data_IF_546493119644
#
_entry.id   IF_546493119644
#
_cell.length_a   1.000
_cell.length_b   1.000
_cell.length_c   1.000
_cell.angle_alpha   90.00
_cell.angle_beta   90.00
_cell.angle_gamma   90.00
#
_symmetry.space_group_name_H-M   'P 1'
#
loop_
_entity.id
_entity.type
_entity.pdbx_description
1 polymer ?
#
# COMPACT_ATOMS: atom_id res chain seq x y z
N UNK A 1 7.31 -2.56 4.37
CA UNK A 1 7.21 -1.53 5.10
C UNK A 1 8.76 -2.54 6.65
N UNK A 2 9.77 -1.90 7.50
CA UNK A 2 10.66 -2.25 7.56
C UNK A 2 10.58 -1.79 9.85
N UNK A 3 9.37 -1.23 9.72
CA UNK A 3 9.44 -0.44 10.90
C UNK A 3 8.66 -0.89 11.92
N UNK A 4 9.08 -0.76 13.10
CA UNK A 4 8.77 -1.74 14.66
C UNK A 4 6.40 -1.38 14.40
N UNK A 5 6.08 0.04 14.23
CA UNK A 5 4.97 0.38 14.37
C UNK A 5 4.71 -0.53 12.53
N UNK A 6 4.95 -0.93 11.23
CA UNK A 6 4.77 -2.02 10.66
C UNK A 6 4.56 -3.44 11.31
N UNK A 7 5.34 -3.51 11.91
CA UNK A 7 5.41 -5.18 12.92
C UNK A 7 3.99 -5.36 13.57
N UNK A 8 3.63 -3.88 14.77
CA UNK A 8 2.82 -3.80 15.70
C UNK A 8 1.37 -3.97 15.02
N UNK A 9 1.17 -3.31 13.75
CA UNK A 9 0.27 -3.09 13.18
C UNK A 9 -0.61 -4.80 12.26
N UNK A 10 0.80 -5.04 11.45
CA UNK A 10 0.40 -6.83 11.64
C UNK A 10 -0.16 -7.30 12.50
N UNK A 11 0.46 -7.17 13.45
CA UNK A 11 0.31 -8.78 14.37
C UNK A 11 -1.45 -8.00 14.82
N UNK A 12 -1.83 -7.21 14.95
CA UNK A 12 -3.29 -6.43 15.71
C UNK A 12 -4.05 -6.93 14.65
N UNK A 13 -3.53 -7.14 12.93
CA UNK A 13 -4.72 -6.89 11.90
C UNK A 13 -4.60 -8.64 12.28
N UNK A 14 -3.85 -9.53 12.06
CA UNK A 14 -3.77 -11.16 12.30
C UNK A 14 -4.48 -11.51 13.59
N UNK A 15 -4.70 -10.47 14.64
CA UNK A 15 -5.94 -11.09 15.23
C UNK A 15 -6.94 -10.67 15.38
N UNK A 16 -7.57 -9.96 14.27
CA UNK A 16 -9.08 -10.18 13.90
C UNK A 16 -9.71 -11.06 13.26
N UNK A 17 -8.51 -12.47 12.89
CA UNK A 17 -9.36 -13.50 12.64
C UNK A 17 -9.62 -13.67 10.80
N UNK A 18 -9.26 -12.32 10.35
CA UNK A 18 -9.48 -12.23 8.52
C UNK A 18 -8.01 -12.29 7.77
N UNK A 19 -7.66 -12.61 7.14
CA UNK A 19 -6.48 -12.45 6.06
C UNK A 19 -6.12 -10.91 6.13
N UNK A 20 -4.81 -11.08 6.19
CA UNK A 20 -3.96 -9.64 6.03
C UNK A 20 -3.10 -9.49 5.07
N UNK A 21 -3.36 -8.85 3.75
CA UNK A 21 -2.22 -8.40 2.45
C UNK A 21 -0.87 -8.42 3.25
N UNK A 22 -0.12 -9.02 2.49
CA UNK A 22 1.24 -9.00 3.07
C UNK A 22 1.75 -7.12 2.10
N UNK A 23 0.87 -6.66 0.88
CA UNK A 23 1.65 -5.67 0.61
C UNK A 23 1.41 -4.37 1.58
N UNK A 24 2.01 -3.32 1.21
CA UNK A 24 1.86 -2.05 2.55
C UNK A 24 2.59 -0.91 1.73
N UNK A 25 1.36 0.00 1.77
CA UNK A 25 1.36 1.14 1.82
C UNK A 25 1.70 2.04 2.86
N UNK A 26 3.26 3.06 2.33
CA UNK A 26 4.02 3.83 3.26
C UNK A 26 2.79 5.11 3.12
N UNK A 27 2.84 5.79 3.81
CA UNK A 27 2.46 7.36 4.57
C UNK A 27 3.16 8.04 3.46
N UNK A 28 2.67 8.44 2.18
CA UNK A 28 3.24 9.54 1.06
C UNK A 28 2.33 10.85 1.20
N UNK A 29 2.94 11.99 0.45
CA UNK A 29 1.94 13.41 0.17
C UNK A 29 1.59 12.93 -1.11
N UNK A 30 2.32 12.20 -1.83
CA UNK A 30 1.66 11.66 -3.38
C UNK A 30 0.33 11.02 -4.02
N UNK A 31 0.35 10.56 -2.77
CA UNK A 31 -1.10 9.67 -2.53
C UNK A 31 -2.33 10.86 -2.34
N UNK A 32 -2.32 11.85 -1.45
CA UNK A 32 -2.99 12.77 -1.59
C UNK A 32 -3.43 14.00 -2.70
N UNK A 33 -1.80 14.33 -3.49
CA UNK A 33 -1.55 14.52 -4.78
C UNK A 33 -2.82 13.89 -5.73
N UNK A 34 -2.05 13.19 -6.01
CA UNK A 34 -2.92 12.46 -7.00
C UNK A 34 -4.33 12.31 -6.67
N UNK A 35 -4.93 11.85 -5.82
CA UNK A 35 -6.22 11.91 -5.48
C UNK A 35 -7.08 13.18 -5.51
N UNK A 36 -6.30 15.19 -4.91
CA UNK A 36 -6.48 15.81 -5.55
C UNK A 36 -6.46 16.24 -6.67
N UNK A 37 -5.48 16.15 -7.68
CA UNK A 37 -5.05 16.30 -9.22
C UNK A 37 -6.11 15.51 -10.19
N UNK A 38 -7.07 13.98 -9.98
CA UNK A 38 -7.18 13.06 -10.62
C UNK A 38 -6.29 12.47 -10.92
N UNK A 39 -5.10 12.22 -11.04
CA UNK A 39 -3.82 11.78 -11.51
C UNK A 39 -3.43 10.68 -11.04
N UNK A 40 -3.35 9.95 -11.77
CA UNK A 40 -2.23 8.37 -11.06
C UNK A 40 -1.11 8.70 -10.31
N UNK A 41 -0.20 8.11 -9.45
CA UNK A 41 0.90 8.57 -8.87
C UNK A 41 2.09 8.71 -9.80
N UNK A 42 1.95 7.30 -10.78
CA UNK A 42 2.70 7.00 -12.13
C UNK A 42 2.67 8.08 -12.83
N UNK A 43 1.65 9.08 -13.26
CA UNK A 43 1.91 10.66 -13.83
C UNK A 43 2.23 11.19 -13.05
N UNK A 44 2.17 11.42 -11.98
CA UNK A 44 3.05 12.74 -11.14
C UNK A 44 4.39 12.10 -10.65
N UNK A 45 4.55 11.08 -10.59
CA UNK A 45 6.11 10.81 -10.33
C UNK A 45 6.33 9.31 -10.65
N UNK A 46 6.59 8.45 -12.15
CA UNK A 46 6.98 7.22 -12.80
C UNK A 46 8.27 6.67 -11.25
N UNK A 47 9.15 7.26 -10.92
CA UNK A 47 9.81 6.72 -10.10
C UNK A 47 9.66 6.68 -8.71
N UNK A 48 8.70 7.08 -8.24
CA UNK A 48 7.97 7.16 -6.85
C UNK A 48 7.71 5.93 -6.33
N UNK A 49 8.53 5.68 -5.33
CA UNK A 49 8.11 4.19 -4.30
C UNK A 49 6.85 3.68 -4.19
N UNK A 50 5.66 4.81 -4.72
CA UNK A 50 4.08 4.75 -4.39
C UNK A 50 3.65 3.78 -5.55
N UNK A 51 4.57 4.19 -6.73
CA UNK A 51 3.85 3.58 -7.83
C UNK A 51 4.17 1.58 -7.97
N UNK A 52 5.58 1.40 -7.34
CA UNK A 52 5.73 0.05 -6.49
C UNK A 52 4.49 -0.59 -6.10
N UNK A 53 4.77 0.19 -4.64
CA UNK A 53 3.54 -0.09 -3.50
C UNK A 53 2.38 -0.39 -3.92
N UNK A 54 1.33 0.14 -4.79
CA UNK A 54 0.41 0.29 -5.54
C UNK A 54 0.30 -1.26 -6.18
N UNK A 55 1.32 -0.95 -7.13
CA UNK A 55 1.49 -2.01 -7.95
C UNK A 55 1.41 -3.64 -7.51
N UNK A 56 2.34 -3.58 -6.55
CA UNK A 56 2.00 -4.32 -5.18
C UNK A 56 1.06 -5.19 -4.22
N UNK A 57 0.35 -4.11 -4.49
CA UNK A 57 -1.18 -4.18 -3.55
C UNK A 57 -2.20 -4.51 -4.77
N UNK A 58 -2.24 -3.75 -5.82
CA UNK A 58 -2.88 -4.46 -6.58
C UNK A 58 -2.68 -5.75 -7.26
N UNK A 59 -1.68 -6.38 -7.39
CA UNK A 59 -1.24 -7.92 -8.08
C UNK A 59 -1.70 -8.82 -6.66
N UNK A 60 -1.42 -8.19 -5.79
CA UNK A 60 -1.83 -9.12 -4.69
C UNK A 60 -3.69 -9.36 -4.51
N UNK A 61 -4.65 -7.94 -4.84
CA UNK A 61 -6.00 -8.67 -4.27
C UNK A 61 -6.50 -9.19 -5.78
N UNK A 62 -5.56 -9.21 -7.32
CA UNK A 62 -5.77 -9.73 -8.26
C UNK A 62 -5.82 -10.83 -8.19
N UNK A 63 -4.32 -11.72 -7.12
CA UNK A 63 -4.17 -13.03 -6.93
C UNK A 63 -5.56 -13.68 -6.22
N UNK A 64 -6.30 -13.20 -5.58
CA UNK A 64 -7.58 -13.41 -4.77
C UNK A 64 -6.82 -13.85 -3.48
N UNK A 65 -5.77 -13.73 -2.95
CA UNK A 65 -5.84 -13.30 -1.21
C UNK A 65 -6.17 -12.44 -0.78
N UNK A 66 -7.45 -13.31 -0.24
CA UNK A 66 -8.16 -12.17 1.39
C UNK A 66 -7.36 -11.90 1.87
#
# INVERSE_FOLDING_TARGET
MRTRIAREVKRAIASLGVPALEASLAQRVIYAEAAGSGLLAREIDRASPAVREVAALAAEVLRGRP
#
